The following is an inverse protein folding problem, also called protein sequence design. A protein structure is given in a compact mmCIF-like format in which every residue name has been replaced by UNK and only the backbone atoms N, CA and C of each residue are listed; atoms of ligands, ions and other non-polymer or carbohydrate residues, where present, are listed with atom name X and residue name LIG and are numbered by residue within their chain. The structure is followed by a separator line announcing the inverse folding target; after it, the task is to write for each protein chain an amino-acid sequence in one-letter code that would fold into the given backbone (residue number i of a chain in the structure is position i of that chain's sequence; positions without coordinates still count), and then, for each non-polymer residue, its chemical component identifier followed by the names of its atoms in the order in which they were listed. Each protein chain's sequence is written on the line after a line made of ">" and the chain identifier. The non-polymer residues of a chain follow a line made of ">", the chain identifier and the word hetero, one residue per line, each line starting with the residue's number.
data_IF_464849564326
#
_entry.id   IF_464849564326
#
_cell.length_a   1.000
_cell.length_b   1.000
_cell.length_c   1.000
_cell.angle_alpha   90.00
_cell.angle_beta   90.00
_cell.angle_gamma   90.00
#
_symmetry.space_group_name_H-M   'P 1'
#
loop_
_entity.id
_entity.type
_entity.pdbx_description
1 polymer ?
#
# COMPACT_ATOMS: atom_id res chain seq x y z
N UNK A 1 -50.94 35.99 -28.84
CA UNK A 1 -50.48 34.97 -27.63
C UNK A 1 -49.07 34.57 -27.45
N UNK A 2 -48.28 34.56 -26.46
CA UNK A 2 -46.74 34.60 -26.54
C UNK A 2 -46.72 33.61 -25.62
N UNK A 3 -46.25 32.07 -25.85
CA UNK A 3 -45.97 31.05 -25.00
C UNK A 3 -44.50 31.34 -24.35
N UNK A 4 -44.45 31.44 -23.17
CA UNK A 4 -43.18 31.54 -22.62
C UNK A 4 -42.75 30.61 -22.30
N UNK A 5 -41.50 30.00 -22.94
CA UNK A 5 -41.30 28.52 -22.60
C UNK A 5 -40.27 28.31 -21.11
N UNK A 6 -40.48 28.31 -20.32
CA UNK A 6 -39.65 27.91 -19.02
C UNK A 6 -38.72 26.69 -18.77
N UNK A 7 -37.50 27.34 -19.03
CA UNK A 7 -36.46 26.47 -19.15
C UNK A 7 -36.21 25.67 -17.29
N UNK A 8 -36.79 24.79 -17.31
CA UNK A 8 -36.01 24.21 -15.37
C UNK A 8 -34.65 23.84 -15.69
N UNK A 9 -34.00 24.59 -15.23
CA UNK A 9 -32.64 23.98 -15.09
C UNK A 9 -32.21 23.30 -14.17
N UNK A 10 -32.42 21.57 -13.97
CA UNK A 10 -32.29 20.93 -12.88
C UNK A 10 -30.93 20.42 -12.57
N UNK A 11 -30.30 21.47 -11.64
CA UNK A 11 -29.09 21.03 -11.09
C UNK A 11 -28.75 19.88 -10.41
N UNK A 12 -28.08 18.91 -11.14
CA UNK A 12 -28.11 17.39 -10.59
C UNK A 12 -27.05 17.93 -9.84
N UNK A 13 -26.94 18.28 -8.23
CA UNK A 13 -26.18 18.75 -7.04
C UNK A 13 -25.52 16.67 -7.23
N UNK A 14 -24.42 16.79 -7.65
CA UNK A 14 -23.54 15.13 -7.53
C UNK A 14 -22.78 15.28 -5.72
N UNK A 15 -23.56 14.74 -5.14
CA UNK A 15 -22.53 14.90 -3.58
C UNK A 15 -22.07 13.31 -3.79
N UNK A 16 -21.28 14.15 -4.65
CA UNK A 16 -19.67 12.77 -4.06
C UNK A 16 -19.71 12.50 -2.71
N UNK A 17 -20.38 11.53 -2.40
CA UNK A 17 -19.76 10.87 -1.05
C UNK A 17 -18.50 10.42 -0.99
N UNK A 18 -17.57 11.24 -0.64
CA UNK A 18 -16.32 10.89 -0.21
C UNK A 18 -15.92 9.57 0.50
N UNK A 19 -15.81 8.33 -0.23
CA UNK A 19 -15.81 7.32 1.11
C UNK A 19 -14.57 7.51 2.29
N UNK A 20 -14.71 6.85 3.15
CA UNK A 20 -13.49 7.26 4.48
C UNK A 20 -12.15 7.22 4.20
N UNK A 21 -10.83 7.87 4.06
CA UNK A 21 -9.96 7.85 3.82
C UNK A 21 -9.61 6.16 3.83
N UNK A 22 -9.90 5.70 4.67
CA UNK A 22 -9.39 4.52 5.52
C UNK A 22 -9.58 3.16 4.56
N UNK A 23 -11.01 3.81 4.00
CA UNK A 23 -12.29 2.62 3.05
C UNK A 23 -11.17 2.64 1.69
N UNK A 24 -11.17 3.64 1.14
CA UNK A 24 -10.24 4.08 0.02
C UNK A 24 -8.63 3.56 -0.40
N UNK A 25 -7.84 3.58 1.29
CA UNK A 25 -7.05 2.11 1.07
C UNK A 25 -6.95 0.79 1.61
N UNK A 26 -7.98 0.14 2.27
CA UNK A 26 -8.13 -0.90 1.89
C UNK A 26 -8.96 -1.24 0.17
N UNK A 27 -9.50 -0.84 -0.22
CA UNK A 27 -9.96 -0.94 -1.52
C UNK A 27 -9.05 -0.95 -2.47
N UNK A 28 -8.24 -0.08 -2.34
CA UNK A 28 -6.84 -0.15 -3.36
C UNK A 28 -6.12 -1.45 -2.81
N UNK A 29 -5.57 -1.84 -1.24
CA UNK A 29 -4.57 -2.79 -1.38
C UNK A 29 -5.54 -4.61 -1.80
N UNK A 30 -7.02 -4.30 -1.59
CA UNK A 30 -7.78 -5.58 -2.20
C UNK A 30 -7.68 -5.53 -3.74
N UNK A 31 -7.73 -4.41 -4.22
CA UNK A 31 -7.49 -4.72 -5.57
C UNK A 31 -6.00 -4.92 -6.32
N UNK A 32 -4.91 -5.15 -5.63
CA UNK A 32 -3.59 -5.43 -5.62
C UNK A 32 -3.27 -6.87 -5.35
N UNK A 33 -4.35 -7.68 -4.45
CA UNK A 33 -4.06 -9.12 -4.54
C UNK A 33 -3.85 -9.83 -5.59
N UNK A 34 -2.85 -10.74 -5.50
CA UNK A 34 -2.33 -11.30 -6.66
C UNK A 34 -1.33 -10.74 -7.82
N UNK A 35 -0.98 -9.06 -7.48
CA UNK A 35 0.25 -8.89 -7.89
C UNK A 35 1.36 -9.37 -7.55
N UNK A 36 2.57 -9.00 -8.41
CA UNK A 36 3.59 -9.61 -8.08
C UNK A 36 4.41 -9.08 -7.33
N UNK A 37 5.68 -9.41 -6.96
CA UNK A 37 6.85 -8.72 -6.47
C UNK A 37 7.69 -8.41 -7.15
N UNK A 38 8.50 -7.34 -6.60
CA UNK A 38 9.90 -7.36 -7.26
C UNK A 38 10.54 -6.38 -6.32
N UNK A 39 11.96 -6.29 -6.02
CA UNK A 39 12.50 -5.05 -5.12
C UNK A 39 12.15 -4.05 -5.57
N UNK A 40 11.78 -3.07 -5.45
CA UNK A 40 11.87 -1.45 -5.59
C UNK A 40 10.16 -1.09 -6.31
N UNK A 41 9.69 -1.82 -6.95
CA UNK A 41 8.46 -2.25 -7.54
C UNK A 41 7.35 -1.06 -7.03
N UNK A 42 6.77 -0.59 -7.92
CA UNK A 42 5.38 0.47 -7.05
C UNK A 42 4.07 0.63 -8.18
N UNK A 43 3.74 -0.37 -8.56
CA UNK A 43 2.86 -0.86 -9.57
C UNK A 43 3.12 -0.72 -10.97
N UNK A 44 4.55 -1.02 -11.38
CA UNK A 44 4.95 -1.05 -12.84
C UNK A 44 4.24 -2.59 -13.47
N UNK A 45 3.66 -2.42 -14.91
CA UNK A 45 3.82 -3.57 -15.28
C UNK A 45 5.32 -4.25 -15.65
N UNK A 46 5.67 -5.42 -15.21
CA UNK A 46 6.87 -5.63 -15.24
C UNK A 46 7.12 -6.49 -16.40
N UNK A 47 8.19 -6.01 -17.04
CA UNK A 47 8.81 -6.42 -18.45
C UNK A 47 9.92 -7.42 -18.23
N UNK A 48 10.23 -7.66 -19.46
CA UNK A 48 11.70 -8.34 -19.37
C UNK A 48 12.70 -7.37 -19.42
N UNK A 49 12.76 -6.69 -19.98
CA UNK A 49 13.28 -5.05 -19.80
C UNK A 49 13.62 -4.65 -18.16
N UNK A 50 12.83 -4.47 -17.84
CA UNK A 50 12.62 -4.24 -16.53
C UNK A 50 13.15 -5.29 -15.66
N UNK A 51 12.54 -6.35 -15.93
CA UNK A 51 13.21 -7.13 -14.86
C UNK A 51 14.98 -6.83 -15.35
N UNK A 52 15.61 -6.98 -16.17
CA UNK A 52 16.76 -7.22 -16.27
C UNK A 52 17.29 -5.78 -15.40
N UNK A 53 16.78 -4.93 -15.79
CA UNK A 53 17.32 -3.70 -15.37
C UNK A 53 17.58 -3.94 -13.76
N UNK A 54 16.08 -4.41 -13.56
CA UNK A 54 16.33 -3.76 -11.15
C UNK A 54 17.34 -5.31 -11.16
N UNK A 55 17.55 -6.36 -11.72
CA UNK A 55 18.74 -7.45 -11.54
C UNK A 55 19.76 -6.86 -11.70
N UNK A 56 19.81 -6.45 -12.75
CA UNK A 56 21.60 -5.87 -12.37
C UNK A 56 21.48 -4.65 -11.74
N UNK A 57 20.86 -3.42 -11.39
CA UNK A 57 20.24 -2.72 -10.20
C UNK A 57 20.68 -3.07 -8.75
N UNK A 58 19.78 -4.34 -8.58
CA UNK A 58 19.48 -4.62 -7.14
C UNK A 58 20.16 -6.40 -7.10
N UNK A 59 21.42 -6.69 -7.55
CA UNK A 59 21.61 -8.08 -7.59
C UNK A 59 21.72 -9.56 -6.79
N UNK A 60 21.51 -8.85 -5.43
CA UNK A 60 21.49 -9.44 -4.05
C UNK A 60 19.39 -9.69 -3.79
N UNK A 61 18.81 -8.74 -4.31
CA UNK A 61 17.45 -8.88 -3.95
C UNK A 61 16.76 -8.96 -5.44
N UNK A 62 17.27 -9.31 -6.31
CA UNK A 62 16.25 -9.65 -7.52
C UNK A 62 16.57 -11.09 -7.92
N UNK A 63 16.19 -12.12 -7.80
CA UNK A 63 16.43 -13.44 -8.72
C UNK A 63 15.72 -13.47 -9.53
N UNK A 64 16.38 -13.19 -10.71
CA UNK A 64 15.13 -13.38 -12.44
C UNK A 64 14.68 -14.73 -12.06
N UNK A 65 15.07 -15.78 -11.99
CA UNK A 65 14.79 -17.13 -11.97
C UNK A 65 13.17 -17.20 -10.91
N UNK A 66 13.36 -16.64 -10.47
CA UNK A 66 11.73 -16.31 -9.31
C UNK A 66 10.83 -15.40 -9.81
N UNK A 67 11.55 -14.44 -10.41
CA UNK A 67 10.86 -13.16 -10.51
C UNK A 67 10.14 -13.18 -12.04
N UNK A 68 10.48 -13.83 -12.71
CA UNK A 68 10.45 -13.93 -14.00
C UNK A 68 8.84 -14.46 -14.32
N UNK A 69 7.99 -14.93 -13.01
CA UNK A 69 6.87 -15.36 -13.19
C UNK A 69 5.51 -14.25 -13.05
N UNK A 70 6.28 -12.93 -12.32
CA UNK A 70 5.57 -11.94 -12.40
C UNK A 70 5.56 -11.15 -13.97
N UNK A 71 6.15 -11.60 -15.00
CA UNK A 71 6.56 -10.60 -16.18
C UNK A 71 4.78 -10.80 -16.42
N UNK A 72 4.61 -9.53 -17.19
CA UNK A 72 3.50 -9.35 -17.44
C UNK A 72 2.21 -8.94 -17.13
N UNK A 73 2.82 -8.96 -15.46
CA UNK A 73 1.69 -8.24 -14.19
C UNK A 73 2.33 -6.81 -13.47
N UNK A 74 1.38 -6.53 -13.00
CA UNK A 74 1.82 -5.39 -11.56
C UNK A 74 2.32 -5.91 -10.92
N UNK A 75 3.66 -5.02 -10.22
CA UNK A 75 4.78 -5.71 -9.37
C UNK A 75 4.79 -4.65 -8.35
N UNK A 76 5.22 -5.00 -7.16
CA UNK A 76 5.00 -4.27 -5.75
C UNK A 76 6.45 -4.77 -5.05
N UNK A 77 7.00 -3.77 -4.50
CA UNK A 77 7.87 -3.66 -2.71
C UNK A 77 6.48 -3.92 -2.07
N UNK A 78 7.11 -4.09 -0.63
CA UNK A 78 6.45 -3.91 0.42
C UNK A 78 6.22 -2.43 0.85
N UNK A 79 6.75 -1.62 0.83
CA UNK A 79 7.06 0.11 0.58
C UNK A 79 6.07 0.65 -0.75
N UNK A 80 6.55 -0.17 -1.42
CA UNK A 80 5.87 0.46 -2.67
C UNK A 80 3.96 -0.05 -2.79
N UNK A 81 4.04 -0.90 -2.28
CA UNK A 81 2.42 -0.73 -2.23
C UNK A 81 1.75 -0.10 -0.95
N UNK A 82 2.28 0.10 -0.11
CA UNK A 82 1.60 1.31 1.06
C UNK A 82 2.11 2.67 0.41
N UNK A 83 2.93 2.69 -0.09
CA UNK A 83 2.98 4.29 -0.76
C UNK A 83 2.11 4.80 -1.75
N UNK A 84 1.73 3.71 -2.80
CA UNK A 84 0.76 3.70 -3.28
C UNK A 84 -0.61 3.75 -2.63
N UNK A 85 -1.23 3.08 -2.26
CA UNK A 85 -2.26 3.03 -1.41
C UNK A 85 -2.22 4.45 -0.20
N UNK A 86 -1.46 4.96 0.17
CA UNK A 86 -2.04 6.21 0.63
C UNK A 86 -1.30 7.54 -0.21
N UNK A 87 -1.14 7.55 -1.50
CA UNK A 87 -0.99 8.14 -2.40
C UNK A 87 -2.42 8.45 -2.77
N UNK A 88 -3.27 7.44 -3.02
CA UNK A 88 -5.37 7.64 -2.83
C UNK A 88 -5.61 8.47 -2.12
N UNK A 89 -5.07 9.05 -0.97
CA UNK A 89 -5.59 9.98 -0.17
C UNK A 89 -4.87 11.54 -0.08
N UNK A 90 -3.81 11.55 -0.86
CA UNK A 90 -3.04 12.42 -1.04
C UNK A 90 -2.06 12.54 0.14
N UNK A 91 -1.70 11.29 0.66
CA UNK A 91 -0.71 11.36 1.87
C UNK A 91 0.64 10.45 0.87
N UNK A 92 1.69 11.47 0.76
CA UNK A 92 2.90 11.36 0.58
C UNK A 92 4.21 10.06 1.57
N UNK A 93 4.29 9.61 1.24
CA UNK A 93 5.11 8.27 2.27
C UNK A 93 6.38 7.94 1.99
N UNK A 94 7.25 8.09 2.39
CA UNK A 94 8.33 7.08 1.65
C UNK A 94 8.57 5.99 1.04
N UNK A 95 9.04 5.29 -0.09
CA UNK A 95 9.09 4.43 -0.82
C UNK A 95 10.55 3.59 -0.21
N UNK A 96 10.30 3.50 0.91
CA UNK A 96 11.76 2.67 1.37
C UNK A 96 11.32 2.29 3.14
N UNK A 97 10.96 1.20 4.03
CA UNK A 97 10.09 0.94 5.25
C UNK A 97 11.08 2.18 6.62
N UNK A 98 12.19 2.03 6.42
CA UNK A 98 12.49 2.59 7.85
C UNK A 98 12.68 4.31 7.29
N UNK A 99 12.47 4.94 6.02
CA UNK A 99 12.30 5.99 5.97
C UNK A 99 11.21 6.56 6.17
N UNK A 100 10.14 5.70 5.69
CA UNK A 100 8.69 5.88 6.27
C UNK A 100 8.16 5.60 7.08
N UNK A 101 8.69 4.92 8.52
CA UNK A 101 8.89 5.28 9.45
C UNK A 101 9.66 6.14 10.27
N UNK A 102 10.40 6.75 10.37
CA UNK A 102 11.52 8.16 10.42
C UNK A 102 10.81 9.64 10.49
N UNK A 103 10.21 9.18 9.41
CA UNK A 103 9.88 10.54 8.48
C UNK A 103 8.53 10.81 8.35
N UNK A 104 7.55 10.02 9.01
CA UNK A 104 6.29 10.15 8.70
C UNK A 104 5.46 11.01 9.46
N UNK A 105 5.22 12.08 9.80
CA UNK A 105 3.96 12.55 11.02
C UNK A 105 2.69 11.42 11.26
N UNK A 106 2.91 10.83 12.47
CA UNK A 106 2.38 9.99 13.37
C UNK A 106 1.02 10.83 14.11
N UNK A 107 0.19 10.10 13.89
CA UNK A 107 -1.08 10.62 14.69
C UNK A 107 -0.91 9.55 16.13
N UNK A 108 -0.32 8.19 15.50
CA UNK A 108 -0.58 7.49 16.92
C UNK A 108 0.49 6.58 16.26
N UNK A 109 1.47 5.86 17.09
CA UNK A 109 2.47 4.87 16.59
C UNK A 109 3.44 4.18 17.86
N UNK A 110 3.63 3.08 17.74
CA UNK A 110 4.07 2.82 19.07
C UNK A 110 4.52 0.66 18.56
N UNK A 111 4.69 0.11 19.64
CA UNK A 111 4.79 -1.26 19.19
C UNK A 111 3.38 -2.02 19.01
N UNK A 112 3.55 -3.26 18.27
CA UNK A 112 2.38 -4.05 17.48
C UNK A 112 1.47 -4.58 19.02
N UNK A 113 1.74 -5.05 20.12
CA UNK A 113 0.83 -5.12 21.35
C UNK A 113 -0.48 -4.26 21.08
N UNK A 114 0.31 -2.93 21.05
CA UNK A 114 -0.87 -1.73 21.29
C UNK A 114 -1.67 -1.46 19.78
N UNK A 115 -1.37 -1.79 18.70
CA UNK A 115 -1.44 -1.41 17.53
C UNK A 115 -3.93 -1.39 17.49
N UNK A 116 -4.25 -0.16 17.29
CA UNK A 116 -5.45 -0.42 17.16
C UNK A 116 -6.32 -1.40 16.34
N UNK A 117 -7.58 -2.50 16.89
CA UNK A 117 -7.86 -3.29 15.98
C UNK A 117 -8.58 -3.26 15.46
N UNK A 118 -9.56 -1.95 15.42
CA UNK A 118 -10.80 -1.21 14.65
C UNK A 118 -10.39 0.02 13.53
N UNK A 119 -9.23 0.01 13.42
CA UNK A 119 -8.62 0.97 12.83
C UNK A 119 -7.35 0.34 11.72
N UNK A 120 -7.71 1.15 10.46
CA UNK A 120 -6.70 0.69 9.30
C UNK A 120 -5.35 1.49 10.06
N UNK A 121 -4.32 0.84 9.87
CA UNK A 121 -2.63 1.11 9.87
C UNK A 121 -1.81 0.64 9.00
N UNK A 122 -0.86 1.05 9.27
CA UNK A 122 0.61 0.45 8.27
C UNK A 122 1.06 -0.37 9.46
N UNK A 123 1.67 -1.10 9.30
CA UNK A 123 2.30 -2.31 10.07
C UNK A 123 3.68 -2.37 9.31
N UNK A 124 4.55 -2.61 10.51
CA UNK A 124 5.70 -2.23 10.15
C UNK A 124 6.37 -4.22 11.20
N UNK A 125 7.48 -4.19 10.35
CA UNK A 125 8.63 -4.98 11.19
C UNK A 125 10.12 -4.85 11.09
N UNK A 126 10.34 -4.55 12.55
CA UNK A 126 11.82 -3.96 12.75
C UNK A 126 12.93 -5.43 12.76
N UNK A 127 13.88 -5.24 12.40
CA UNK A 127 15.03 -6.75 12.50
C UNK A 127 15.78 -5.98 13.60
N UNK A 128 15.95 -6.88 13.84
CA UNK A 128 16.80 -6.47 15.21
C UNK A 128 18.72 -6.42 14.53
N UNK A 129 18.41 -7.06 13.81
CA UNK A 129 20.66 -7.45 12.90
C UNK A 129 20.52 -6.73 12.49
N UNK A 130 19.58 -5.97 11.62
CA UNK A 130 19.99 -4.41 10.80
C UNK A 130 19.55 -3.12 11.30
N UNK A 131 18.91 -2.90 12.68
CA UNK A 131 18.37 -2.08 13.84
C UNK A 131 17.61 -1.43 12.49
N UNK A 132 16.96 -1.69 11.73
CA UNK A 132 15.76 -0.76 11.17
C UNK A 132 14.32 -1.47 10.83
N UNK A 133 13.75 -1.04 10.35
CA UNK A 133 12.59 -1.15 9.66
C UNK A 133 12.77 -1.89 8.39
N UNK A 134 12.57 -3.02 8.21
CA UNK A 134 12.98 -4.16 7.10
C UNK A 134 11.47 -4.27 6.13
N UNK A 135 10.31 -4.08 6.50
CA UNK A 135 8.96 -4.61 6.17
C UNK A 135 7.95 -3.95 6.01
N UNK A 136 7.23 -3.50 5.62
CA UNK A 136 5.47 -3.22 6.08
C UNK A 136 4.47 -3.32 5.70
N UNK A 137 3.74 -3.14 5.90
CA UNK A 137 2.07 -3.47 5.21
C UNK A 137 0.75 -3.01 5.71
N UNK A 138 -0.41 -3.37 5.31
CA UNK A 138 -1.48 -1.99 5.72
C UNK A 138 -2.56 -3.38 6.44
N UNK A 139 -2.73 -3.10 8.05
CA UNK A 139 -3.58 -3.54 8.41
C UNK A 139 -5.09 -2.84 7.92
N UNK A 140 -6.02 -3.99 7.28
CA UNK A 140 -7.42 -3.83 7.14
C UNK A 140 -8.63 -4.22 7.92
N UNK A 141 -8.25 -4.11 8.94
CA UNK A 141 -9.26 -4.45 10.23
C UNK A 141 -9.58 -6.00 9.75
N UNK A 142 -10.34 -6.30 10.80
CA UNK A 142 -11.03 -7.86 11.22
C UNK A 142 -10.15 -8.76 11.06
N UNK A 143 -8.80 -8.34 12.24
CA UNK A 143 -7.86 -9.40 12.09
C UNK A 143 -6.60 -9.87 10.63
N UNK A 144 -6.93 -8.61 9.67
CA UNK A 144 -6.59 -8.80 8.69
C UNK A 144 -5.32 -7.90 8.01
N UNK A 145 -4.87 -8.33 6.91
CA UNK A 145 -3.48 -7.41 6.41
C UNK A 145 -3.18 -7.55 5.39
N UNK A 146 -2.70 -6.82 4.21
CA UNK A 146 -2.16 -6.72 2.97
C UNK A 146 -0.90 -6.17 3.14
N UNK A 147 -0.06 -7.29 2.76
CA UNK A 147 1.18 -6.69 2.11
C UNK A 147 2.17 -7.61 0.84
N UNK A 148 2.77 -6.89 0.29
CA UNK A 148 3.63 -7.74 -0.88
C UNK A 148 4.66 -8.11 -0.28
N UNK A 149 4.63 -9.62 -0.10
CA UNK A 149 5.29 -10.79 1.00
C UNK A 149 6.85 -10.93 0.51
N UNK A 150 6.77 -11.24 -0.98
CA UNK A 150 8.24 -11.57 -1.46
C UNK A 150 8.16 -12.25 -2.27
N UNK A 151 8.96 -12.44 -3.22
CA UNK A 151 9.28 -12.80 -4.52
C UNK A 151 8.66 -13.67 -5.12
N UNK A 152 8.58 -14.86 -4.60
CA UNK A 152 7.80 -15.92 -4.23
C UNK A 152 5.79 -15.75 -4.25
N UNK A 153 5.47 -14.91 -3.65
CA UNK A 153 4.18 -14.54 -2.99
C UNK A 153 3.36 -13.80 -3.93
N UNK A 154 3.94 -12.60 -3.87
CA UNK A 154 3.91 -11.31 -4.39
C UNK A 154 2.47 -10.86 -3.51
N UNK A 155 1.60 -10.01 -3.65
CA UNK A 155 0.88 -9.08 -3.06
C UNK A 155 -0.42 -10.63 -2.20
N UNK A 156 -0.48 -10.14 -0.95
CA UNK A 156 -1.44 -11.60 -0.17
C UNK A 156 -2.06 -10.54 0.60
N UNK A 157 -3.14 -11.20 0.85
CA UNK A 157 -4.37 -11.26 2.65
C UNK A 157 -3.14 -12.14 3.44
N UNK A 158 -2.74 -11.63 4.55
CA UNK A 158 -2.82 -12.77 5.53
C UNK A 158 -3.55 -12.28 7.53
N UNK A 159 -3.64 -13.24 8.37
CA UNK A 159 -4.28 -12.95 9.58
C UNK A 159 -3.49 -12.34 10.56
N UNK A 160 -3.30 -11.68 11.33
CA UNK A 160 -2.87 -11.24 12.66
C UNK A 160 -3.11 -12.96 13.22
N UNK A 161 -2.03 -13.35 14.39
CA UNK A 161 -0.82 -12.62 14.78
C UNK A 161 0.20 -13.26 13.31
N UNK A 162 1.26 -12.24 13.66
CA UNK A 162 2.31 -12.15 12.20
C UNK A 162 3.48 -11.50 13.27
N UNK A 163 4.61 -11.63 12.09
CA UNK A 163 5.91 -11.18 12.88
C UNK A 163 6.11 -9.54 12.71
N UNK A 164 4.95 -8.81 12.89
CA UNK A 164 4.89 -7.32 13.20
C UNK A 164 5.17 -7.02 13.91
N UNK A 165 6.34 -5.95 14.56
CA UNK A 165 6.69 -5.71 15.47
C UNK A 165 6.02 -3.77 16.09
N UNK A 166 5.64 -3.23 15.33
CA UNK A 166 4.98 -2.09 15.29
C UNK A 166 4.08 -1.66 14.21
N UNK A 167 3.40 -0.48 14.52
CA UNK A 167 1.94 0.19 13.66
C UNK A 167 2.15 1.69 13.98
N UNK A 168 1.68 1.84 12.66
CA UNK A 168 1.39 3.90 12.33
C UNK A 168 0.16 4.29 12.35
N UNK A 169 -0.08 5.17 12.62
CA UNK A 169 -1.37 5.53 11.77
C UNK A 169 -0.61 7.34 11.60
N UNK A 170 -0.88 7.74 9.84
CA UNK A 170 -0.14 8.74 9.57
C UNK A 170 -1.24 9.80 9.86
N UNK A 171 -0.60 10.99 10.11
CA UNK A 171 -1.71 12.38 10.04
C UNK A 171 -2.63 12.51 8.45
N UNK A 172 -4.05 12.95 8.56
CA UNK A 172 -4.53 12.45 7.69
C UNK A 172 -5.56 11.66 7.32
N UNK A 173 -4.97 10.30 8.01
CA UNK A 173 -5.81 9.09 7.59
C UNK A 173 -6.90 9.52 8.43
N UNK A 174 -7.57 9.77 9.37
CA UNK A 174 -8.80 10.09 10.29
C UNK A 174 -8.61 11.56 10.36
#
# INVERSE_FOLDING_TARGET
>A
MKFSLLLLIISFCFIQIKGDNADVIVNFAKSKLGCGYVWSGAGERLTESLLNELAAKYPTHVDKNIVKKWIGKQVYYCSGLVYRAFQQIGITLHHNAERAWKNTKWVQSGPISNYPRDKVCILYKYSDNDQKMVHTGIYIGGNKFIHAKGSEYGVVEERMPNKWTHYGIPKGLY
#
